data_IF_873296345717
#
_entry.id   IF_873296345717
#
_cell.length_a   1.000
_cell.length_b   1.000
_cell.length_c   1.000
_cell.angle_alpha   90.00
_cell.angle_beta   90.00
_cell.angle_gamma   90.00
#
_symmetry.space_group_name_H-M   'P 1'
#
loop_
_entity.id
_entity.type
_entity.pdbx_description
1 polymer ?
#
# COMPACT_ATOMS: atom_id res chain seq x y z
N UNK A 1 6.69 4.46 -12.99
CA UNK A 1 6.21 4.62 -11.49
C UNK A 1 6.77 3.65 -11.15
N UNK A 2 7.54 2.78 -10.38
CA UNK A 2 7.85 1.37 -9.97
C UNK A 2 7.43 1.29 -8.02
N UNK A 3 7.37 0.10 -7.88
CA UNK A 3 7.20 -0.11 -6.36
C UNK A 3 8.88 -0.61 -6.27
N UNK A 4 8.22 -0.96 -4.14
CA UNK A 4 10.01 -1.85 -3.65
C UNK A 4 9.70 -3.21 -4.18
N UNK A 5 8.64 -3.45 -4.77
CA UNK A 5 9.02 -5.36 -4.76
C UNK A 5 9.86 -5.32 -5.61
N UNK A 6 10.78 -6.66 -5.15
CA UNK A 6 11.88 -7.04 -6.17
C UNK A 6 11.57 -7.84 -7.64
N UNK A 7 10.80 -7.55 -8.19
CA UNK A 7 9.60 -7.92 -9.32
C UNK A 7 9.80 -6.93 -10.60
N UNK A 8 10.46 -7.51 -11.43
CA UNK A 8 10.16 -6.28 -12.67
C UNK A 8 8.50 -6.37 -13.10
N UNK A 9 8.20 -7.09 -12.60
CA UNK A 9 6.20 -6.95 -13.08
C UNK A 9 6.09 -5.95 -11.56
N UNK A 10 6.53 -5.02 -10.72
CA UNK A 10 6.06 -4.01 -9.45
C UNK A 10 6.26 -2.67 -10.07
N UNK A 11 5.00 -2.36 -11.23
CA UNK A 11 4.83 -1.15 -11.35
C UNK A 11 3.32 -0.78 -11.65
N UNK A 12 3.27 0.59 -10.95
CA UNK A 12 2.18 1.40 -10.73
C UNK A 12 1.41 1.66 -12.04
N UNK A 13 2.64 2.70 -13.12
CA UNK A 13 2.64 3.09 -14.31
C UNK A 13 3.58 3.41 -15.30
N UNK A 14 3.30 3.51 -16.62
CA UNK A 14 4.69 3.06 -18.07
C UNK A 14 4.30 4.23 -18.33
N UNK A 15 4.83 5.58 -18.81
CA UNK A 15 5.18 6.20 -19.68
C UNK A 15 4.53 7.21 -19.12
N UNK A 16 4.83 8.16 -17.95
CA UNK A 16 4.25 8.95 -17.22
C UNK A 16 5.08 10.16 -17.23
N UNK A 17 4.79 11.68 -17.74
CA UNK A 17 5.37 12.36 -18.27
C UNK A 17 5.35 13.39 -16.38
N UNK A 18 6.65 13.83 -15.40
CA UNK A 18 5.87 14.03 -14.33
C UNK A 18 7.28 14.75 -13.85
N UNK A 19 6.95 16.26 -13.43
CA UNK A 19 7.98 17.34 -13.17
C UNK A 19 7.66 16.56 -11.42
N UNK A 20 8.85 15.36 -10.86
CA UNK A 20 8.47 15.30 -9.40
C UNK A 20 10.03 15.20 -9.01
N UNK A 21 10.29 15.79 -7.40
CA UNK A 21 11.32 15.27 -6.66
C UNK A 21 11.86 14.28 -5.31
N UNK A 22 12.68 13.76 -5.35
CA UNK A 22 12.79 12.96 -3.67
C UNK A 22 11.32 13.71 -2.96
N UNK A 23 10.54 13.07 -2.28
CA UNK A 23 9.93 13.37 -1.11
C UNK A 23 8.26 13.99 -1.45
N UNK A 24 8.37 14.02 -3.22
CA UNK A 24 6.87 14.63 -3.74
C UNK A 24 6.14 13.17 -3.69
N UNK A 25 4.63 13.34 -3.42
CA UNK A 25 3.37 12.93 -2.81
C UNK A 25 2.63 12.66 -4.20
N UNK A 26 2.17 11.04 -4.67
CA UNK A 26 1.56 11.44 -5.64
C UNK A 26 0.07 10.36 -5.55
N UNK A 27 -1.12 10.92 -6.44
CA UNK A 27 -1.89 10.12 -5.79
C UNK A 27 -2.51 9.05 -7.15
N UNK A 28 -2.73 7.86 -6.97
CA UNK A 28 -2.96 7.07 -7.79
C UNK A 28 -4.50 6.88 -7.61
N UNK A 29 -5.31 7.38 -9.21
CA UNK A 29 -6.82 8.07 -8.88
C UNK A 29 -7.11 6.32 -9.50
N UNK A 30 -8.98 6.33 -9.26
CA UNK A 30 -9.13 5.13 -9.89
C UNK A 30 -9.04 3.92 -8.95
N UNK A 31 -8.58 4.02 -7.34
CA UNK A 31 -8.07 2.92 -6.77
C UNK A 31 -8.89 2.55 -6.11
N UNK A 32 -10.27 2.83 -6.20
CA UNK A 32 -11.39 2.52 -4.61
C UNK A 32 -11.92 1.28 -4.80
N UNK A 33 -11.73 0.86 -5.92
CA UNK A 33 -12.24 -0.70 -6.40
C UNK A 33 -11.32 -1.30 -6.49
N UNK A 34 -11.37 -2.63 -6.19
CA UNK A 34 -10.47 -3.92 -6.72
C UNK A 34 -9.24 -3.68 -5.85
N UNK A 35 -8.71 -2.54 -5.66
CA UNK A 35 -7.03 -1.84 -4.75
C UNK A 35 -7.34 -3.10 -3.53
N UNK A 36 -7.37 -1.62 -2.21
CA UNK A 36 -7.14 -2.61 -0.85
C UNK A 36 -7.35 -4.70 -1.02
N UNK A 37 -8.97 -4.74 -1.69
CA UNK A 37 -9.32 -6.30 -1.80
C UNK A 37 -8.42 -6.95 -2.53
N UNK A 38 -7.50 -6.45 -3.10
CA UNK A 38 -6.76 -7.70 -4.05
C UNK A 38 -5.14 -7.49 -3.08
N UNK A 39 -4.71 -6.31 -2.31
CA UNK A 39 -3.31 -6.16 -1.51
C UNK A 39 -2.94 -7.45 -0.55
N UNK A 40 -2.01 -7.92 -0.60
CA UNK A 40 -1.16 -8.67 0.07
C UNK A 40 -0.34 -8.17 0.40
N UNK A 41 0.61 -8.84 1.67
CA UNK A 41 1.61 -8.90 2.59
C UNK A 41 3.34 -9.45 1.77
N UNK A 42 2.77 -9.78 0.51
CA UNK A 42 3.83 -10.01 -0.22
C UNK A 42 5.24 -9.15 0.01
N UNK A 43 6.67 -9.67 -0.32
CA UNK A 43 7.71 -9.38 0.57
C UNK A 43 7.75 -8.91 1.81
N UNK A 44 7.01 -9.51 2.83
CA UNK A 44 6.73 -8.90 4.12
C UNK A 44 6.01 -7.96 4.61
N UNK A 45 5.24 -7.24 3.31
CA UNK A 45 5.10 -5.78 3.63
C UNK A 45 3.60 -5.69 4.50
N UNK A 46 3.58 -4.49 5.62
CA UNK A 46 2.02 -4.03 6.25
C UNK A 46 1.46 -3.71 5.26
N UNK A 47 -0.07 -4.40 5.14
CA UNK A 47 -0.84 -3.19 4.44
C UNK A 47 -1.33 -2.30 4.90
N UNK A 48 -1.83 -0.96 4.02
CA UNK A 48 -1.76 0.50 4.11
C UNK A 48 -2.69 0.17 4.90
N UNK A 49 -3.26 1.88 5.88
CA UNK A 49 -4.13 2.37 6.35
C UNK A 49 -4.88 2.49 5.12
N UNK A 50 -6.77 2.25 5.60
CA UNK A 50 -7.14 3.00 4.38
C UNK A 50 -8.42 4.24 5.56
N UNK A 51 -8.34 5.21 4.68
CA UNK A 51 -8.82 6.44 5.23
C UNK A 51 -10.27 7.25 4.50
N UNK A 52 -11.19 7.17 5.66
CA UNK A 52 -12.41 8.02 4.93
C UNK A 52 -11.94 9.28 5.16
N UNK A 53 -12.82 9.93 4.06
CA UNK A 53 -13.10 11.45 4.08
C UNK A 53 -14.62 11.65 4.08
N UNK A 54 -14.69 12.33 5.13
CA UNK A 54 -16.16 13.31 5.59
C UNK A 54 -16.46 14.57 5.13
N UNK A 55 -16.53 15.64 4.46
CA UNK A 55 -16.75 17.07 4.00
C UNK A 55 -15.12 17.45 4.54
N UNK A 56 -14.66 18.44 5.74
CA UNK A 56 -13.65 18.72 6.38
C UNK A 56 -12.92 17.58 7.29
N UNK A 57 -13.31 16.37 7.71
CA UNK A 57 -12.74 15.61 8.27
C UNK A 57 -12.75 13.92 7.85
N UNK A 58 -11.69 13.71 8.83
CA UNK A 58 -11.33 11.77 8.28
C UNK A 58 -11.32 11.07 8.82
N UNK A 59 -10.84 9.94 8.70
CA UNK A 59 -11.23 8.55 9.78
C UNK A 59 -10.28 7.77 9.43
N UNK A 60 -9.35 6.90 10.20
CA UNK A 60 -8.53 5.92 9.58
C UNK A 60 -10.29 5.04 9.61
N UNK A 61 -10.56 3.97 9.19
CA UNK A 61 -11.33 3.26 8.94
C UNK A 61 -10.67 1.76 8.96
N UNK A 62 -9.64 1.43 8.44
CA UNK A 62 -8.20 0.47 8.56
C UNK A 62 -6.93 0.73 8.73
N UNK A 63 -6.93 0.32 10.04
CA UNK A 63 -5.15 0.91 10.39
C UNK A 63 -4.20 0.47 9.36
N UNK A 64 -2.91 0.94 9.22
CA UNK A 64 -1.66 0.13 8.91
C UNK A 64 -1.59 -1.26 9.98
N UNK A 65 -1.28 -2.26 9.05
CA UNK A 65 -0.89 -2.99 9.98
C UNK A 65 0.85 -3.47 10.53
N UNK A 66 1.02 -4.18 11.47
CA UNK A 66 2.29 -3.95 12.01
C UNK A 66 3.19 -5.35 11.39
N UNK A 67 4.67 -4.97 11.78
CA UNK A 67 5.08 -6.06 10.70
C UNK A 67 4.42 -7.47 12.02
N UNK A 68 4.82 -7.23 13.38
CA UNK A 68 4.38 -8.36 14.49
C UNK A 68 3.16 -9.64 13.51
N UNK A 69 2.04 -8.46 13.55
CA UNK A 69 1.18 -8.76 12.69
C UNK A 69 0.67 -9.96 11.49
N UNK A 70 1.77 -9.80 11.26
CA UNK A 70 2.36 -10.26 9.71
C UNK A 70 2.67 -12.19 10.10
N UNK A 71 3.50 -12.38 11.41
CA UNK A 71 4.00 -13.67 11.52
C UNK A 71 2.87 -14.18 13.30
N UNK A 72 1.57 -13.40 13.28
CA UNK A 72 0.92 -13.80 14.45
C UNK A 72 0.29 -14.97 14.64
N UNK A 73 0.13 -15.95 13.24
CA UNK A 73 -0.21 -17.15 13.07
C UNK A 73 0.56 -18.07 12.84
N UNK A 74 1.99 -17.98 12.98
CA UNK A 74 3.24 -18.42 12.99
C UNK A 74 4.09 -19.22 14.29
N UNK A 75 4.42 -20.05 13.96
CA UNK A 75 5.23 -20.67 15.48
C UNK A 75 6.40 -21.82 14.75
N UNK A 76 7.78 -21.68 15.52
CA UNK A 76 8.56 -22.36 15.01
C UNK A 76 8.42 -24.09 16.18
N UNK A 77 9.58 -24.91 15.01
CA UNK A 77 9.05 -26.42 16.08
C UNK A 77 10.33 -26.13 17.00
N UNK A 78 9.95 -26.63 17.96
CA UNK A 78 11.05 -27.08 19.36
C UNK A 78 11.82 -27.95 19.12
#
# INVERSE_FOLDING_TARGET
VVGPICETGDFLGKDRELNIEPGDLLAVRSAGAYGFAMSSNYNSRPRAAEVMVDGGCFRVVRRRETVAELYAGEAVWS
#
